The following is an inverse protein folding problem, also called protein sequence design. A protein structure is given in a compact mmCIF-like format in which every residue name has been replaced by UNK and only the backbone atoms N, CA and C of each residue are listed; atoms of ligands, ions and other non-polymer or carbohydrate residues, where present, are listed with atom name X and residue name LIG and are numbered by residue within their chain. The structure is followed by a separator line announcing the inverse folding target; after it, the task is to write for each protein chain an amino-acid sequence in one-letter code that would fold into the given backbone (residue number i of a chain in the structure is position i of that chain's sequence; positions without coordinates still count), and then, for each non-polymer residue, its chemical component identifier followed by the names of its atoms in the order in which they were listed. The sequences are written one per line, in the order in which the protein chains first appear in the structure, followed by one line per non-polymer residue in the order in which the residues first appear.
data_IF_559179934237
#
_entry.id   IF_559179934237
#
_cell.length_a   1.000
_cell.length_b   1.000
_cell.length_c   1.000
_cell.angle_alpha   90.00
_cell.angle_beta   90.00
_cell.angle_gamma   90.00
#
_symmetry.space_group_name_H-M   'P 1'
#
loop_
_entity.id
_entity.type
_entity.pdbx_description
1 polymer ?
#
# COMPACT_ATOMS: atom_id res chain seq x y z
N UNK A 1 -17.73 -12.60 15.21
CA UNK A 1 -16.57 -11.41 14.85
C UNK A 1 -16.35 -10.82 13.29
N UNK A 2 -16.74 -9.84 12.90
CA UNK A 2 -16.73 -8.94 11.43
C UNK A 2 -15.19 -9.42 10.99
N UNK A 3 -14.50 -10.22 10.42
CA UNK A 3 -13.43 -10.04 9.94
C UNK A 3 -13.57 -9.24 9.08
N UNK A 4 -13.28 -7.70 8.41
CA UNK A 4 -13.51 -6.52 7.86
C UNK A 4 -12.36 -6.71 6.72
N UNK A 5 -12.37 -7.54 5.69
CA UNK A 5 -11.75 -7.89 4.68
C UNK A 5 -11.04 -6.59 4.01
N UNK A 6 -10.56 -5.52 4.80
CA UNK A 6 -9.65 -4.48 4.37
C UNK A 6 -8.45 -4.48 3.72
N UNK A 7 -8.27 -4.52 2.87
CA UNK A 7 -6.89 -4.04 2.55
C UNK A 7 -5.98 -2.92 2.20
N UNK A 8 -5.23 -2.61 2.40
CA UNK A 8 -4.52 -0.97 2.12
C UNK A 8 -2.82 -1.26 1.59
N UNK A 9 -2.44 0.00 0.81
CA UNK A 9 -1.16 -0.12 0.94
C UNK A 9 -0.16 -0.09 2.10
N UNK A 10 0.73 -0.98 1.72
CA UNK A 10 1.90 -1.11 2.99
C UNK A 10 2.46 0.24 3.70
N UNK A 11 2.96 0.36 4.48
CA UNK A 11 4.02 1.77 5.28
C UNK A 11 4.29 1.45 6.53
N UNK A 12 5.35 2.17 6.70
CA UNK A 12 6.30 2.53 8.01
C UNK A 12 6.95 3.66 7.95
N UNK A 13 7.73 3.93 8.59
CA UNK A 13 8.64 5.30 9.07
C UNK A 13 9.86 4.99 8.25
N UNK A 14 9.93 6.50 7.75
CA UNK A 14 11.37 6.25 6.96
C UNK A 14 12.20 7.01 8.48
N UNK A 15 13.70 5.81 8.19
CA UNK A 15 14.55 5.70 9.41
C UNK A 15 15.72 6.77 9.05
N UNK A 16 16.48 7.05 10.04
CA UNK A 16 17.83 8.08 10.14
C UNK A 16 18.52 7.69 8.84
N UNK A 17 18.83 8.60 7.52
CA UNK A 17 19.98 8.18 6.82
C UNK A 17 19.27 7.76 5.52
N UNK A 18 18.05 7.31 5.48
CA UNK A 18 17.35 6.94 4.40
C UNK A 18 16.91 7.58 3.48
N UNK A 19 16.59 7.90 2.24
CA UNK A 19 16.01 8.54 1.37
C UNK A 19 14.44 7.88 1.58
N UNK A 20 13.07 8.32 0.64
CA UNK A 20 12.01 8.00 0.37
C UNK A 20 12.16 6.31 -0.22
N UNK A 21 12.67 6.07 -1.13
CA UNK A 21 12.60 5.11 -2.34
C UNK A 21 13.63 4.03 -0.91
N UNK A 22 14.29 4.27 -0.08
CA UNK A 22 14.92 3.37 0.57
C UNK A 22 14.12 3.06 1.53
N UNK A 23 13.42 3.84 2.34
CA UNK A 23 12.32 2.92 3.12
C UNK A 23 11.32 2.59 2.14
N UNK A 24 10.77 3.17 1.15
CA UNK A 24 9.74 2.18 0.47
C UNK A 24 10.39 0.99 0.35
N UNK A 25 11.79 0.83 -0.01
CA UNK A 25 12.16 -0.77 -0.35
C UNK A 25 12.14 -1.56 1.07
N UNK A 26 12.94 -0.91 1.34
CA UNK A 26 12.31 -1.28 2.95
C UNK A 26 11.43 -2.25 3.69
N UNK A 27 10.61 -1.28 3.71
CA UNK A 27 9.38 -1.53 4.11
C UNK A 27 8.62 -2.58 3.37
N UNK A 28 8.47 -2.25 1.94
CA UNK A 28 8.24 -3.84 1.16
C UNK A 28 8.37 -5.27 1.34
N UNK A 29 9.88 -5.38 1.82
CA UNK A 29 10.60 -6.19 1.83
C UNK A 29 10.15 -6.62 3.36
N UNK A 30 10.55 -5.66 4.06
CA UNK A 30 9.59 -6.15 5.77
C UNK A 30 8.70 -6.68 6.00
N UNK A 31 7.61 -6.47 4.92
CA UNK A 31 6.25 -6.45 5.71
C UNK A 31 5.52 -7.19 4.69
N UNK A 32 6.26 -7.40 3.66
CA UNK A 32 5.67 -8.49 2.07
C UNK A 32 6.83 -9.38 1.62
N UNK A 33 8.62 -9.19 2.23
CA UNK A 33 9.07 -10.19 1.45
C UNK A 33 9.19 -9.86 -0.29
N UNK A 34 8.98 -8.89 -0.48
CA UNK A 34 8.79 -8.08 -1.98
C UNK A 34 9.60 -7.46 -2.24
N UNK A 35 10.76 -7.73 -3.23
CA UNK A 35 11.82 -6.81 -3.70
C UNK A 35 10.96 -5.74 -5.13
N UNK A 36 11.27 -4.44 -4.22
CA UNK A 36 11.15 -3.44 -5.74
C UNK A 36 12.14 -2.41 -6.06
N UNK A 37 11.69 -2.18 -7.15
CA UNK A 37 13.00 -1.31 -8.16
C UNK A 37 12.66 -0.13 -7.96
N UNK A 38 11.94 0.47 -9.39
CA UNK A 38 11.45 1.94 -9.32
C UNK A 38 10.50 2.43 -8.46
N UNK A 39 10.84 3.52 -7.39
CA UNK A 39 10.02 3.95 -6.68
C UNK A 39 9.72 5.39 -7.47
N UNK A 40 7.98 5.71 -7.73
CA UNK A 40 8.20 6.95 -7.49
C UNK A 40 6.89 7.94 -6.75
N UNK A 41 7.41 9.28 -6.48
CA UNK A 41 6.35 9.74 -5.74
C UNK A 41 4.97 10.11 -6.45
N UNK A 42 4.25 10.02 -5.62
CA UNK A 42 2.63 10.14 -6.41
C UNK A 42 1.93 11.44 -5.32
N UNK A 43 1.92 11.63 -4.21
CA UNK A 43 1.45 12.54 -2.96
C UNK A 43 1.81 12.45 -1.85
N UNK A 44 1.67 13.44 -0.70
CA UNK A 44 1.76 13.67 0.69
C UNK A 44 0.22 14.27 1.14
N UNK A 45 0.16 13.45 2.45
CA UNK A 45 -0.82 13.64 3.35
C UNK A 45 -0.59 13.30 4.53
N UNK A 46 -0.92 14.78 5.30
CA UNK A 46 -0.96 15.38 7.09
C UNK A 46 -1.55 14.03 7.51
N UNK A 47 -1.62 13.06 8.28
CA UNK A 47 -2.14 12.17 9.07
C UNK A 47 -2.41 12.60 10.57
N UNK A 48 -3.12 13.39 11.34
CA UNK A 48 -2.92 13.59 12.74
C UNK A 48 -3.19 12.75 13.79
N UNK A 49 -3.10 11.52 13.50
CA UNK A 49 -2.35 9.92 14.70
C UNK A 49 -0.91 9.52 14.29
N UNK A 50 -0.45 9.72 15.24
CA UNK A 50 -0.27 10.64 16.50
C UNK A 50 0.22 11.95 15.81
N UNK A 51 1.19 12.06 14.30
CA UNK A 51 1.76 13.13 14.35
C UNK A 51 2.76 12.77 12.83
N UNK A 52 1.69 12.37 11.84
CA UNK A 52 3.27 11.78 11.04
C UNK A 52 2.69 13.04 9.42
N UNK A 53 3.49 12.67 8.44
CA UNK A 53 3.29 13.14 7.00
C UNK A 53 3.44 11.51 6.35
N UNK A 54 2.83 11.14 5.26
CA UNK A 54 2.39 10.19 4.46
C UNK A 54 3.08 11.13 3.16
N UNK A 55 4.27 10.04 2.68
CA UNK A 55 4.32 10.15 1.47
C UNK A 55 3.81 9.15 0.63
N UNK A 56 2.97 8.99 -0.22
CA UNK A 56 2.55 8.08 -0.66
C UNK A 56 3.30 7.87 -2.37
N UNK A 57 3.79 6.83 -2.57
CA UNK A 57 4.30 6.11 -3.52
C UNK A 57 3.98 4.36 -4.44
N UNK A 58 4.17 5.23 -5.44
CA UNK A 58 4.48 3.76 -6.23
C UNK A 58 5.43 3.16 -6.89
N UNK A 59 5.43 1.89 -6.30
CA UNK A 59 6.53 0.79 -6.77
C UNK A 59 6.52 -0.01 -7.28
N UNK A 60 7.30 -0.59 -8.42
CA UNK A 60 7.77 -1.64 -9.37
C UNK A 60 7.84 -3.04 -8.92
N UNK A 61 7.29 -3.83 -8.09
CA UNK A 61 8.22 -5.03 -7.47
C UNK A 61 8.26 -6.47 -8.89
N UNK A 62 10.23 -6.63 -8.47
CA UNK A 62 10.68 -7.48 -9.29
C UNK A 62 10.60 -8.38 -8.99
N UNK A 63 10.20 -9.22 -7.70
CA UNK A 63 9.78 -10.40 -7.14
C UNK A 63 8.48 -10.69 -7.02
N UNK A 64 7.82 -11.87 -6.96
CA UNK A 64 6.13 -11.61 -7.09
C UNK A 64 5.92 -12.76 -5.60
N UNK A 65 6.90 -13.72 -5.06
CA UNK A 65 6.72 -14.60 -4.38
C UNK A 65 6.38 -13.89 -2.85
N UNK A 66 5.26 -14.26 -2.30
CA UNK A 66 5.11 -13.00 -0.96
C UNK A 66 5.27 -14.29 0.18
N UNK A 67 6.49 -13.27 1.03
CA UNK A 67 6.69 -13.91 2.31
C UNK A 67 6.99 -12.94 3.34
N UNK A 68 5.60 -12.47 4.07
CA UNK A 68 5.49 -11.54 4.82
C UNK A 68 5.63 -11.65 6.77
N UNK A 69 5.61 -10.90 7.01
CA UNK A 69 6.36 -11.18 8.83
C UNK A 69 4.42 -11.21 9.28
N UNK A 70 4.11 -12.56 9.67
CA UNK A 70 3.18 -12.56 10.62
C UNK A 70 2.81 -12.12 11.91
N UNK A 71 3.82 -11.11 12.50
CA UNK A 71 3.93 -10.68 13.56
C UNK A 71 3.36 -9.07 13.31
N UNK A 72 3.77 -8.86 12.30
CA UNK A 72 3.35 -7.27 11.62
C UNK A 72 1.80 -7.38 10.63
N UNK A 73 2.10 -8.08 9.82
CA UNK A 73 1.14 -8.49 8.86
C UNK A 73 -0.22 -9.61 9.24
N UNK A 74 -1.63 -9.37 8.59
CA UNK A 74 -2.67 -10.47 8.73
C UNK A 74 -2.74 -11.56 7.59
N UNK A 75 -2.50 -10.76 6.64
CA UNK A 75 -2.99 -10.92 5.57
C UNK A 75 -1.91 -10.10 4.10
N UNK A 76 -1.29 -10.55 3.61
CA UNK A 76 -0.64 -10.18 1.90
C UNK A 76 -1.18 -10.40 0.85
N UNK A 77 -1.12 -9.89 -0.06
CA UNK A 77 -2.09 -10.69 -1.44
C UNK A 77 -1.94 -9.89 -2.76
N UNK A 78 -1.84 -10.07 -3.53
CA UNK A 78 -1.98 -9.55 -5.22
C UNK A 78 -3.70 -9.15 -4.90
N UNK A 79 -3.98 -8.45 -5.55
CA UNK A 79 -5.35 -8.46 -6.70
C UNK A 79 -4.84 -8.21 -8.00
N UNK A 80 -5.59 -8.59 -8.86
CA UNK A 80 -5.90 -7.89 -10.31
C UNK A 80 -6.91 -6.57 -10.49
N UNK A 81 -5.95 -5.71 -11.18
CA UNK A 81 -6.56 -4.55 -11.30
C UNK A 81 -8.14 -4.35 -11.07
N UNK A 82 -8.83 -5.85 -12.17
CA UNK A 82 -10.43 -5.87 -12.11
C UNK A 82 -10.66 -6.21 -10.52
N UNK A 83 -10.30 -6.68 -9.68
CA UNK A 83 -11.21 -6.89 -8.22
C UNK A 83 -10.83 -5.49 -7.56
N UNK A 84 -9.59 -4.58 -7.71
CA UNK A 84 -9.86 -3.50 -7.27
C UNK A 84 -10.33 -2.28 -8.05
N UNK A 85 -10.47 -2.28 -8.69
CA UNK A 85 -11.88 -1.03 -9.37
C UNK A 85 -13.06 -2.51 -8.96
N UNK A 86 -13.30 -2.87 -9.15
CA UNK A 86 -14.76 -3.29 -8.61
C UNK A 86 -15.10 -3.18 -7.04
N UNK A 87 -14.23 -3.09 -6.27
CA UNK A 87 -13.67 -2.80 -4.33
C UNK A 87 -13.57 -1.58 -4.20
N UNK A 88 -13.44 -0.64 -5.45
CA UNK A 88 -13.06 0.86 -5.21
C UNK A 88 -14.89 1.36 -5.64
N UNK A 89 -15.77 0.11 -6.41
CA UNK A 89 -17.39 0.65 -6.87
C UNK A 89 -18.31 0.26 -5.61
N UNK A 90 -17.54 -0.23 -4.69
CA UNK A 90 -17.97 -1.52 -3.55
C UNK A 90 -18.71 -2.36 -3.87
N UNK A 91 -18.10 -2.79 -5.39
CA UNK A 91 -18.75 -3.74 -5.74
C UNK A 91 -18.01 -5.73 -5.86
N UNK A 92 -17.26 -5.39 -4.70
CA UNK A 92 -16.51 -6.57 -4.50
C UNK A 92 -16.29 -6.78 -3.27
N UNK A 93 -17.45 -8.41 -2.66
CA UNK A 93 -17.64 -8.89 -1.00
C UNK A 93 -16.38 -9.71 -0.45
N UNK A 94 -15.34 -9.60 -1.32
CA UNK A 94 -13.96 -9.91 -1.17
C UNK A 94 -12.91 -9.03 -0.75
N UNK A 95 -13.03 -8.26 -1.46
CA UNK A 95 -11.95 -6.62 -1.34
C UNK A 95 -12.38 -5.47 -0.82
N UNK A 96 -12.51 -4.82 0.09
CA UNK A 96 -12.47 -3.54 0.96
C UNK A 96 -11.60 -3.01 0.56
N UNK A 97 -11.48 -1.81 0.39
CA UNK A 97 -10.46 -0.63 0.31
C UNK A 97 -10.43 0.60 1.07
N UNK A 98 -9.61 1.35 1.88
CA UNK A 98 -9.51 2.60 2.08
C UNK A 98 -10.61 4.21 2.15
N UNK A 99 -11.03 4.02 2.68
CA UNK A 99 -12.34 4.95 2.43
C UNK A 99 -11.04 6.42 1.70
N UNK A 100 -12.13 7.33 0.96
CA UNK A 100 -11.60 8.31 0.05
C UNK A 100 -10.84 9.37 0.55
N UNK A 101 -10.87 9.09 2.56
CA UNK A 101 -10.30 10.13 3.08
C UNK A 101 -8.72 9.81 3.65
N UNK A 102 -8.33 8.58 3.05
CA UNK A 102 -7.16 7.91 3.62
C UNK A 102 -6.05 8.08 2.00
N UNK A 103 -5.14 8.58 2.46
CA UNK A 103 -4.15 8.67 1.17
C UNK A 103 -3.52 7.40 0.57
N UNK A 104 -3.93 6.33 1.02
CA UNK A 104 -4.31 4.63 0.43
C UNK A 104 -5.09 4.77 -1.08
N UNK A 105 -5.78 5.14 -0.54
CA UNK A 105 -7.43 5.36 -1.18
C UNK A 105 -6.98 6.22 -2.56
N UNK A 106 -6.36 7.24 -2.41
CA UNK A 106 -5.85 7.65 -3.79
C UNK A 106 -4.72 7.23 -4.54
N UNK A 107 -4.14 6.66 -3.41
CA UNK A 107 -2.91 5.96 -4.52
C UNK A 107 -3.38 4.43 -5.23
N UNK A 108 -4.38 3.65 -4.31
CA UNK A 108 -4.98 2.56 -5.13
C UNK A 108 -5.76 3.14 -6.44
N UNK A 109 -6.88 4.57 -6.27
CA UNK A 109 -7.41 4.89 -7.32
C UNK A 109 -6.26 5.00 -8.53
N UNK A 110 -5.47 6.16 -8.31
CA UNK A 110 -4.19 6.67 -9.07
C UNK A 110 -3.76 5.34 -9.98
N UNK A 111 -3.41 3.89 -9.51
CA UNK A 111 -2.73 2.90 -9.56
C UNK A 111 -4.11 2.59 -10.48
N UNK A 112 -5.13 2.23 -10.23
CA UNK A 112 -6.13 1.60 -10.97
C UNK A 112 -6.55 2.21 -12.55
N UNK A 113 -6.42 3.87 -12.39
CA UNK A 113 -6.75 4.54 -13.53
C UNK A 113 -5.67 4.90 -14.86
N UNK A 114 -4.48 3.93 -14.10
CA UNK A 114 -3.20 4.45 -15.16
C UNK A 114 -2.22 5.65 -14.88
N UNK A 115 -3.10 6.59 -13.47
CA UNK A 115 -2.20 7.69 -13.54
C UNK A 115 -0.67 7.45 -12.62
N UNK A 116 0.50 8.21 -13.46
CA UNK A 116 1.06 8.15 -12.86
C UNK A 116 1.71 9.34 -12.10
#
# INVERSE_FOLDING_TARGET
MNRTNTYSALAGFVDQGESIEEAVAREVMEEAGIEVGQVRYHSSQPWPFPSSLMIGCHADAVSTDINFDEEEMNDVRWFSRDEVSSALQGENDELNVPQPIAIAHHLITAWVNKER
#
